data_IF_511051851531
#
_entry.id   IF_511051851531
#
_cell.length_a   1.000
_cell.length_b   1.000
_cell.length_c   1.000
_cell.angle_alpha   90.00
_cell.angle_beta   90.00
_cell.angle_gamma   90.00
#
_symmetry.space_group_name_H-M   'P 1'
#
loop_
_entity.id
_entity.type
_entity.pdbx_description
1 polymer ?
#
# COMPACT_ATOMS: atom_id res chain seq x y z
N UNK A 1 -0.30 50.25 -2.01
CA UNK A 1 0.45 51.20 -2.67
C UNK A 1 -0.06 51.66 -4.02
N UNK A 2 -0.43 52.64 -5.04
CA UNK A 2 -0.54 52.89 -6.25
C UNK A 2 0.65 53.63 -6.65
N UNK A 3 1.27 52.99 -7.94
CA UNK A 3 2.43 53.70 -8.67
C UNK A 3 1.80 53.86 -10.21
N UNK A 4 2.12 55.38 -10.93
CA UNK A 4 1.95 55.22 -12.07
C UNK A 4 3.33 55.48 -12.99
N UNK A 5 3.64 54.46 -13.82
CA UNK A 5 4.52 54.40 -14.35
C UNK A 5 4.26 54.45 -15.77
N UNK A 6 4.46 55.56 -16.74
CA UNK A 6 4.07 55.73 -18.54
C UNK A 6 2.59 55.72 -17.97
N UNK A 7 1.68 55.61 -18.46
CA UNK A 7 0.32 55.97 -18.65
C UNK A 7 -0.34 54.89 -18.20
N UNK A 8 0.44 53.66 -17.36
CA UNK A 8 0.03 52.64 -16.76
C UNK A 8 -0.25 52.64 -15.55
N UNK A 9 -1.09 52.37 -14.64
CA UNK A 9 -0.82 52.52 -13.45
C UNK A 9 -0.74 50.91 -12.64
N UNK A 10 -0.18 50.78 -11.70
CA UNK A 10 0.55 49.41 -10.85
C UNK A 10 -0.21 49.56 -9.63
N UNK A 11 -0.43 48.32 -8.86
CA UNK A 11 -0.86 48.35 -7.29
C UNK A 11 0.83 47.75 -7.26
N UNK A 12 1.69 48.04 -5.95
CA UNK A 12 2.51 47.70 -5.39
C UNK A 12 1.84 46.92 -4.36
N UNK A 13 2.48 46.11 -3.81
CA UNK A 13 2.28 44.89 -2.74
C UNK A 13 3.24 44.61 -1.90
N UNK A 14 3.71 44.53 -0.76
CA UNK A 14 5.08 44.40 -0.45
C UNK A 14 4.57 43.17 0.40
N UNK A 15 5.05 42.25 0.33
CA UNK A 15 4.64 40.56 0.83
C UNK A 15 6.15 40.05 0.99
N UNK A 16 6.01 39.44 2.05
CA UNK A 16 7.42 37.85 2.49
C UNK A 16 7.13 36.64 1.53
N UNK A 17 8.26 36.45 0.60
CA UNK A 17 8.33 35.82 -0.07
C UNK A 17 8.47 33.91 0.46
N UNK A 18 7.61 33.41 0.52
CA UNK A 18 7.28 32.13 0.97
C UNK A 18 8.40 31.11 1.05
N UNK A 19 8.44 31.46 -0.44
CA UNK A 19 10.21 30.66 -0.85
C UNK A 19 11.72 30.53 -0.21
N UNK A 20 11.95 32.21 -0.06
CA UNK A 20 13.11 32.75 0.05
C UNK A 20 13.00 33.57 1.35
N UNK A 21 11.68 33.39 2.27
CA UNK A 21 11.99 33.89 3.54
C UNK A 21 12.29 35.41 3.13
N UNK A 22 12.04 35.86 2.67
CA UNK A 22 12.86 37.86 2.10
C UNK A 22 11.44 38.68 1.86
N UNK A 23 11.52 40.08 2.19
CA UNK A 23 10.44 41.04 1.54
C UNK A 23 10.79 41.17 0.25
N UNK A 24 9.61 41.18 -0.52
CA UNK A 24 9.76 41.69 -1.80
C UNK A 24 8.73 42.21 -2.26
N UNK A 25 8.90 43.94 -3.01
CA UNK A 25 7.60 44.53 -3.75
C UNK A 25 7.25 43.76 -5.21
N UNK A 26 5.85 43.44 -5.03
CA UNK A 26 4.86 43.29 -5.94
C UNK A 26 4.28 44.60 -6.62
N UNK A 27 4.64 44.54 -8.27
CA UNK A 27 4.10 45.15 -9.16
C UNK A 27 3.17 44.65 -9.71
N UNK A 28 1.63 45.08 -9.75
CA UNK A 28 0.74 44.14 -10.43
C UNK A 28 0.12 45.45 -11.19
N UNK A 29 -0.23 45.00 -12.44
CA UNK A 29 -0.24 45.72 -14.00
C UNK A 29 -2.08 45.96 -13.37
N UNK A 30 -2.83 47.72 -13.11
CA UNK A 30 -3.71 47.36 -13.06
C UNK A 30 -4.64 48.19 -14.69
N UNK A 31 -3.79 48.88 -15.26
CA UNK A 31 -4.28 49.11 -16.47
C UNK A 31 -4.15 50.95 -16.60
N UNK A 32 -4.90 51.37 -17.56
CA UNK A 32 -4.74 53.21 -17.41
C UNK A 32 -5.45 53.89 -16.69
N UNK A 33 -6.53 53.08 -16.27
CA UNK A 33 -7.04 54.37 -15.56
C UNK A 33 -6.97 53.66 -13.66
N UNK A 34 -6.86 55.15 -12.95
CA UNK A 34 -6.64 55.06 -11.86
C UNK A 34 -7.83 54.36 -11.21
N UNK A 35 -9.22 54.70 -11.20
CA UNK A 35 -10.21 54.05 -11.02
C UNK A 35 -10.03 52.29 -10.72
N UNK A 36 -9.43 51.77 -11.62
CA UNK A 36 -9.63 50.42 -11.87
C UNK A 36 -8.44 49.47 -10.79
N UNK A 37 -7.05 50.82 -10.38
CA UNK A 37 -6.38 50.55 -9.81
C UNK A 37 -6.57 50.47 -8.51
N UNK A 38 -7.18 51.28 -7.94
CA UNK A 38 -7.86 51.97 -6.64
C UNK A 38 -8.94 50.50 -6.39
N UNK A 39 -9.71 50.11 -7.17
CA UNK A 39 -10.06 48.71 -7.03
C UNK A 39 -9.50 48.00 -7.02
N UNK A 40 -8.54 47.31 -7.91
CA UNK A 40 -7.95 46.09 -7.71
C UNK A 40 -6.97 46.44 -6.18
N UNK A 41 -6.54 47.62 -5.82
CA UNK A 41 -5.71 47.55 -4.68
C UNK A 41 -6.83 46.83 -3.27
N UNK A 42 -8.18 47.62 -3.44
CA UNK A 42 -9.14 47.02 -2.26
C UNK A 42 -9.30 45.41 -2.12
N UNK A 43 -9.35 45.38 -3.55
CA UNK A 43 -9.16 43.58 -3.25
C UNK A 43 -8.27 43.25 -3.12
N UNK A 44 -7.06 43.62 -3.37
CA UNK A 44 -5.94 42.83 -2.74
C UNK A 44 -5.43 42.66 -1.80
N UNK A 45 -5.72 43.85 -0.90
CA UNK A 45 -5.72 44.19 0.54
C UNK A 45 -6.91 43.59 1.21
N UNK A 46 -7.87 43.39 0.68
CA UNK A 46 -9.07 42.45 1.39
C UNK A 46 -8.41 40.51 1.51
N UNK A 47 -7.56 40.37 0.13
CA UNK A 47 -7.44 39.16 0.08
C UNK A 47 -6.26 39.16 0.85
N UNK A 48 -4.96 39.74 1.05
CA UNK A 48 -3.92 39.68 2.38
C UNK A 48 -4.69 39.97 3.27
N UNK A 49 -5.39 40.46 3.88
CA UNK A 49 -6.38 40.58 5.35
C UNK A 49 -6.72 39.31 5.62
N UNK A 50 -7.24 38.65 4.70
CA UNK A 50 -7.99 37.30 5.00
C UNK A 50 -6.68 36.24 5.20
N UNK A 51 -5.73 36.60 4.89
CA UNK A 51 -4.02 35.76 4.83
C UNK A 51 -3.54 35.05 3.57
N UNK A 52 -4.61 35.67 2.14
CA UNK A 52 -3.99 35.23 0.97
C UNK A 52 -3.18 35.84 0.88
N UNK A 53 -1.84 35.09 0.01
CA UNK A 53 -0.95 35.28 -0.68
C UNK A 53 -1.07 35.80 -1.98
N UNK A 54 -0.47 37.23 -2.48
CA UNK A 54 -1.08 37.92 -3.36
C UNK A 54 0.77 37.03 -4.68
N UNK A 55 0.58 35.93 -5.11
CA UNK A 55 1.29 35.76 -5.83
C UNK A 55 1.02 36.15 -7.21
N UNK A 56 2.22 36.64 -7.58
CA UNK A 56 2.06 37.21 -9.19
C UNK A 56 3.12 36.00 -9.57
N UNK A 57 2.68 35.97 -11.35
CA UNK A 57 2.97 35.24 -11.97
C UNK A 57 4.54 34.93 -12.01
N UNK A 58 5.93 35.43 -11.75
CA UNK A 58 7.16 35.22 -11.51
C UNK A 58 7.56 34.38 -10.61
N UNK A 59 6.72 34.25 -9.27
CA UNK A 59 7.21 33.41 -8.00
C UNK A 59 6.96 32.20 -8.24
N UNK A 60 5.69 31.78 -8.77
CA UNK A 60 5.15 30.45 -8.84
C UNK A 60 5.72 29.47 -9.06
N UNK A 61 5.96 28.36 -8.35
CA UNK A 61 6.59 27.15 -8.94
C UNK A 61 5.91 26.10 -9.90
N UNK A 62 6.57 25.99 -10.90
CA UNK A 62 5.76 24.84 -11.86
C UNK A 62 5.62 23.26 -10.94
N UNK A 63 4.28 23.03 -11.27
CA UNK A 63 3.84 21.39 -10.39
C UNK A 63 5.00 20.49 -10.90
N UNK A 64 6.00 20.78 -11.30
CA UNK A 64 7.21 19.85 -11.24
C UNK A 64 7.73 19.86 -9.96
N UNK A 65 8.49 21.55 -10.04
CA UNK A 65 9.30 22.15 -8.79
C UNK A 65 8.02 21.95 -7.82
N UNK A 66 7.51 21.97 -7.68
CA UNK A 66 7.31 22.06 -6.21
C UNK A 66 6.32 20.61 -5.60
N UNK A 67 5.98 19.65 -6.89
CA UNK A 67 5.99 18.15 -6.16
C UNK A 67 7.04 17.45 -5.74
N UNK A 68 8.25 18.12 -6.67
CA UNK A 68 9.37 17.43 -6.14
C UNK A 68 10.24 17.69 -4.72
N UNK A 69 10.18 18.90 -4.14
CA UNK A 69 10.13 19.88 -3.07
C UNK A 69 8.99 19.21 -2.35
N UNK A 70 8.21 19.00 -2.75
CA UNK A 70 7.15 18.40 -1.55
C UNK A 70 7.47 16.55 -0.99
N UNK A 71 7.49 15.67 -2.12
CA UNK A 71 8.05 14.20 -2.17
C UNK A 71 9.93 14.40 -1.16
N UNK A 72 10.61 15.55 -1.29
CA UNK A 72 12.17 15.46 -0.64
C UNK A 72 11.33 16.18 0.71
N UNK A 73 10.52 17.07 1.04
CA UNK A 73 10.31 17.50 2.40
C UNK A 73 9.23 17.26 3.50
N UNK A 74 8.21 16.62 2.45
CA UNK A 74 7.35 15.71 3.41
C UNK A 74 6.98 14.66 3.32
N UNK A 75 7.53 13.45 2.12
CA UNK A 75 7.67 12.16 2.22
C UNK A 75 8.84 11.19 1.85
N UNK A 76 9.99 11.66 1.69
CA UNK A 76 10.98 11.17 2.05
C UNK A 76 11.15 10.70 3.49
N UNK A 77 11.72 9.35 3.65
CA UNK A 77 12.48 8.91 5.03
C UNK A 77 13.33 10.19 5.47
N UNK A 78 12.98 10.35 6.84
CA UNK A 78 12.03 9.83 8.02
C UNK A 78 10.67 10.24 8.19
N UNK A 79 10.01 10.97 7.52
CA UNK A 79 8.70 11.62 7.44
C UNK A 79 7.93 10.40 7.05
N UNK A 80 8.20 9.28 6.14
CA UNK A 80 7.32 8.25 5.65
C UNK A 80 8.40 7.32 5.40
N UNK A 81 7.63 5.95 5.35
CA UNK A 81 8.20 5.09 5.10
C UNK A 81 9.09 4.70 3.88
N UNK A 82 10.05 4.04 3.45
CA UNK A 82 10.09 4.09 2.25
C UNK A 82 9.54 3.17 0.85
N UNK A 83 8.99 2.82 1.28
CA UNK A 83 7.65 2.15 0.37
C UNK A 83 6.61 2.96 -0.08
N UNK A 84 6.20 3.95 0.89
CA UNK A 84 5.20 5.04 0.70
C UNK A 84 5.93 6.37 -0.10
N UNK A 85 7.00 5.95 0.03
CA UNK A 85 8.10 7.42 -0.78
C UNK A 85 8.00 6.84 -2.23
N UNK A 86 8.46 5.67 -2.63
CA UNK A 86 8.72 5.09 -3.74
C UNK A 86 7.32 4.99 -4.73
N UNK A 87 5.98 4.67 -3.75
CA UNK A 87 4.53 4.98 -4.10
C UNK A 87 4.65 6.06 -5.08
N UNK A 88 4.57 7.18 -3.51
CA UNK A 88 4.35 8.26 -4.20
C UNK A 88 5.15 9.16 -5.03
N UNK A 89 6.20 8.89 -5.51
CA UNK A 89 7.27 9.07 -6.26
C UNK A 89 6.88 8.74 -7.48
N UNK A 90 6.71 7.64 -7.67
CA UNK A 90 6.10 6.80 -8.95
C UNK A 90 5.17 7.41 -9.61
N UNK A 91 3.94 8.02 -8.51
CA UNK A 91 2.69 8.51 -8.94
C UNK A 91 3.41 9.67 -9.69
N UNK A 92 3.93 10.91 -8.60
CA UNK A 92 4.30 12.14 -8.84
C UNK A 92 4.98 12.13 -10.37
N UNK A 93 5.75 11.09 -10.74
CA UNK A 93 6.46 11.11 -12.31
C UNK A 93 5.53 10.85 -13.24
N UNK A 94 4.52 10.53 -12.58
CA UNK A 94 3.46 10.42 -14.02
C UNK A 94 2.62 11.77 -13.95
N UNK A 95 2.50 12.20 -12.65
CA UNK A 95 1.50 13.46 -12.87
C UNK A 95 2.63 14.72 -13.19
N UNK A 96 4.18 14.06 -13.49
CA UNK A 96 4.89 15.50 -13.99
C UNK A 96 5.11 15.33 -15.50
N UNK A 97 4.77 14.38 -15.87
CA UNK A 97 5.05 13.84 -17.04
C UNK A 97 3.88 14.47 -18.14
N UNK A 98 2.68 14.51 -17.25
CA UNK A 98 1.53 15.07 -18.21
C UNK A 98 1.30 16.23 -17.91
N UNK A 99 1.64 16.62 -16.58
CA UNK A 99 1.21 18.08 -15.95
C UNK A 99 2.05 19.03 -15.71
N UNK A 100 3.48 18.64 -15.77
CA UNK A 100 4.78 19.07 -14.87
C UNK A 100 4.90 20.56 -14.99
N UNK A 101 4.77 20.63 -16.44
CA UNK A 101 5.09 21.98 -17.06
C UNK A 101 4.25 23.03 -16.52
N UNK A 102 3.03 23.16 -16.60
CA UNK A 102 2.05 24.24 -15.89
C UNK A 102 2.68 24.97 -14.71
N UNK A 103 2.42 26.32 -14.39
CA UNK A 103 2.70 26.90 -12.92
C UNK A 103 2.04 26.58 -12.16
N UNK A 104 2.12 26.40 -10.66
CA UNK A 104 1.08 25.73 -9.97
C UNK A 104 -0.63 26.03 -9.47
N UNK A 105 -0.19 27.70 -9.51
CA UNK A 105 -1.42 28.57 -9.86
C UNK A 105 -2.68 28.71 -11.30
N UNK A 106 -2.02 27.77 -12.29
CA UNK A 106 -2.35 27.25 -13.76
C UNK A 106 -3.13 25.81 -13.40
N UNK A 107 -3.05 25.31 -12.37
CA UNK A 107 -3.51 23.76 -12.22
C UNK A 107 -5.41 24.32 -12.19
N UNK A 108 -6.16 23.82 -12.86
CA UNK A 108 -7.74 24.04 -12.79
C UNK A 108 -8.42 22.93 -12.43
N UNK A 109 -9.42 22.76 -11.72
CA UNK A 109 -10.27 21.33 -11.97
C UNK A 109 -10.51 20.83 -13.16
N UNK A 110 -10.93 21.64 -14.16
CA UNK A 110 -11.87 20.97 -15.62
C UNK A 110 -9.73 20.20 -16.21
N UNK A 111 -8.90 20.61 -16.32
CA UNK A 111 -7.39 19.84 -16.10
C UNK A 111 -7.02 18.86 -15.30
N UNK A 112 -7.11 19.11 -14.36
CA UNK A 112 -7.35 17.69 -13.64
C UNK A 112 -8.68 16.74 -14.18
N UNK A 113 -9.56 17.15 -14.13
CA UNK A 113 -10.92 15.96 -14.83
C UNK A 113 -10.25 15.46 -15.89
N UNK A 114 -10.07 16.09 -17.23
CA UNK A 114 -9.11 15.86 -18.38
C UNK A 114 -8.09 14.80 -18.37
N UNK A 115 -7.17 15.02 -17.51
CA UNK A 115 -6.17 14.93 -16.63
C UNK A 115 -6.61 12.62 -16.77
N UNK A 116 -7.51 12.78 -15.55
CA UNK A 116 -8.03 11.35 -15.21
C UNK A 116 -8.47 10.61 -16.45
N UNK A 117 -9.60 11.35 -17.16
CA UNK A 117 -10.12 10.51 -18.64
C UNK A 117 -8.75 10.03 -19.17
N UNK A 118 -8.17 10.62 -19.68
CA UNK A 118 -7.11 10.28 -20.04
C UNK A 118 -6.31 9.15 -19.59
N UNK A 119 -5.87 8.95 -18.02
CA UNK A 119 -5.32 7.84 -17.34
C UNK A 119 -6.62 6.82 -18.03
N UNK A 120 -7.96 7.40 -17.50
CA UNK A 120 -8.60 5.93 -18.31
C UNK A 120 -8.59 5.34 -19.15
N UNK A 121 -8.40 6.39 -20.30
CA UNK A 121 -8.21 5.81 -21.81
C UNK A 121 -6.77 5.14 -22.09
N UNK A 122 -5.93 6.01 -21.23
CA UNK A 122 -4.48 4.61 -21.38
C UNK A 122 -4.45 3.25 -20.65
N UNK A 123 -5.36 2.85 -20.26
CA UNK A 123 -6.14 1.66 -19.33
C UNK A 123 -5.62 1.52 -18.14
N UNK A 124 -5.35 2.48 -17.28
CA UNK A 124 -4.94 2.51 -15.83
C UNK A 124 -6.66 2.63 -15.02
N UNK A 125 -6.69 1.72 -14.10
CA UNK A 125 -7.29 1.11 -13.04
C UNK A 125 -8.17 2.30 -12.46
N UNK A 126 -9.73 2.28 -12.36
CA UNK A 126 -10.12 3.59 -11.46
C UNK A 126 -9.31 3.51 -9.86
N UNK A 127 -8.80 2.48 -9.48
CA UNK A 127 -8.52 2.24 -8.47
C UNK A 127 -7.13 3.31 -8.45
N UNK A 128 -6.17 2.90 -9.41
CA UNK A 128 -5.40 3.48 -9.83
C UNK A 128 -5.62 5.55 -10.29
N UNK A 129 -6.07 5.80 -10.28
CA UNK A 129 -6.86 7.01 -10.86
C UNK A 129 -7.32 7.90 -9.43
N UNK A 130 -7.71 6.81 -8.55
CA UNK A 130 -8.03 7.16 -7.39
C UNK A 130 -7.25 7.66 -6.33
N UNK A 131 -6.24 6.70 -6.27
CA UNK A 131 -4.61 6.95 -5.95
C UNK A 131 -4.23 7.88 -6.29
N UNK A 132 -4.00 8.48 -7.86
CA UNK A 132 -3.43 9.90 -8.36
C UNK A 132 -4.46 11.08 -7.76
N UNK A 133 -5.47 10.57 -7.64
CA UNK A 133 -6.66 11.93 -7.09
C UNK A 133 -5.99 12.21 -5.44
N UNK A 134 -5.52 10.94 -4.67
CA UNK A 134 -5.76 11.03 -3.27
C UNK A 134 -4.28 11.90 -3.20
N UNK A 135 -3.21 11.49 -3.91
CA UNK A 135 -1.94 12.20 -3.75
C UNK A 135 -1.79 13.17 -4.47
N UNK A 136 -2.18 14.01 -5.15
CA UNK A 136 -2.13 15.26 -5.54
C UNK A 136 -2.89 16.01 -5.23
N UNK A 137 -4.28 15.55 -4.55
CA UNK A 137 -4.98 16.27 -3.32
C UNK A 137 -4.04 16.85 -2.37
N UNK A 138 -3.62 15.55 -1.59
CA UNK A 138 -2.92 15.93 -0.55
C UNK A 138 -1.43 16.86 -0.91
N UNK A 139 -0.81 16.83 -1.63
CA UNK A 139 0.26 17.60 -2.29
C UNK A 139 -0.13 19.24 -2.32
N UNK A 140 -1.00 19.34 -3.40
CA UNK A 140 -1.81 20.70 -3.19
C UNK A 140 -2.76 20.76 -2.23
N UNK A 141 -2.96 20.12 -1.00
CA UNK A 141 -3.34 20.73 0.30
C UNK A 141 -2.13 20.99 0.96
N UNK A 142 -1.14 20.29 1.11
CA UNK A 142 0.55 21.02 1.36
C UNK A 142 1.00 22.40 0.56
N UNK A 143 0.50 22.41 -0.51
CA UNK A 143 0.80 24.03 -1.16
C UNK A 143 0.02 25.30 -0.65
N UNK A 144 -1.47 24.88 -0.17
CA UNK A 144 -2.24 25.55 0.85
C UNK A 144 -1.28 26.23 1.47
N UNK A 145 -1.35 24.96 2.68
CA UNK A 145 -0.95 24.98 3.60
C UNK A 145 0.71 25.90 3.91
N UNK A 146 1.66 25.94 2.89
CA UNK A 146 2.61 26.56 2.39
C UNK A 146 2.26 28.22 1.97
N UNK A 147 1.35 28.63 1.89
CA UNK A 147 0.72 29.72 1.12
C UNK A 147 1.34 29.58 0.02
N UNK A 148 1.19 28.62 -1.05
CA UNK A 148 1.46 29.26 -2.40
C UNK A 148 0.35 28.74 -3.23
N UNK A 149 -0.87 28.47 -3.15
CA UNK A 149 -1.99 28.61 -3.44
C UNK A 149 -2.93 29.18 -2.32
N UNK A 150 -4.04 29.74 -2.44
CA UNK A 150 -4.85 30.31 -1.85
C UNK A 150 -6.26 28.88 -1.14
N UNK A 151 -7.01 28.59 -2.65
CA UNK A 151 -7.21 26.99 -2.55
C UNK A 151 -7.10 26.10 -3.31
N UNK A 152 -7.28 24.62 -2.86
CA UNK A 152 -7.01 23.19 -3.32
C UNK A 152 -8.38 23.47 -4.68
N UNK A 153 -7.45 23.23 -5.73
CA UNK A 153 -8.26 23.15 -6.70
C UNK A 153 -9.25 22.17 -7.26
N UNK A 154 -8.39 20.95 -6.28
CA UNK A 154 -8.91 19.50 -6.44
C UNK A 154 -10.51 19.09 -5.70
N UNK A 155 -10.61 20.13 -4.77
CA UNK A 155 -11.91 19.94 -3.68
C UNK A 155 -13.34 19.71 -4.95
N UNK A 156 -13.18 20.62 -5.87
CA UNK A 156 -14.25 20.40 -6.58
C UNK A 156 -14.12 19.48 -7.90
N UNK A 157 -13.41 18.45 -7.79
CA UNK A 157 -12.84 17.24 -8.49
C UNK A 157 -12.87 15.79 -8.16
N UNK A 158 -13.90 15.34 -8.54
CA UNK A 158 -14.45 13.84 -7.84
C UNK A 158 -13.35 13.02 -8.64
N UNK A 159 -12.74 12.24 -8.11
CA UNK A 159 -11.78 11.18 -9.23
C UNK A 159 -13.25 10.12 -9.44
N UNK A 160 -12.57 8.97 -10.77
CA UNK A 160 -13.45 8.05 -11.05
C UNK A 160 -14.34 6.84 -9.58
N UNK A 161 -15.61 6.02 -10.38
CA UNK A 161 -16.21 5.50 -8.93
C UNK A 161 -15.55 4.57 -8.69
N UNK A 162 -15.25 4.12 -7.43
CA UNK A 162 -14.70 2.72 -6.74
C UNK A 162 -15.11 1.49 -7.39
N UNK A 163 -14.46 0.91 -8.10
CA UNK A 163 -14.55 -0.66 -8.52
C UNK A 163 -14.32 -1.27 -7.23
N UNK A 164 -15.14 -2.31 -6.41
CA UNK A 164 -14.73 -3.11 -5.44
C UNK A 164 -14.49 -4.52 -6.55
N UNK A 165 -13.43 -4.45 -6.20
CA UNK A 165 -12.33 -5.86 -6.21
C UNK A 165 -13.76 -6.97 -5.86
N UNK A 166 -13.72 -8.39 -6.76
CA UNK A 166 -14.53 -9.02 -6.39
C UNK A 166 -13.11 -9.90 -5.39
N UNK A 167 -12.65 -10.24 -4.27
CA UNK A 167 -12.27 -10.76 -3.52
C UNK A 167 -12.06 -11.96 -3.71
N UNK A 168 -11.53 -13.38 -4.17
CA UNK A 168 -11.64 -14.41 -4.62
C UNK A 168 -11.03 -15.08 -3.52
N UNK A 169 -11.33 -15.33 -1.93
CA UNK A 169 -10.57 -15.84 -1.14
C UNK A 169 -11.03 -17.41 -1.56
N UNK A 170 -10.17 -18.35 -1.10
CA UNK A 170 -10.97 -19.96 -0.95
C UNK A 170 -11.49 -20.42 0.11
N UNK A 171 -12.77 -21.45 -0.46
CA UNK A 171 -13.10 -22.11 0.44
C UNK A 171 -11.96 -22.45 1.66
N UNK A 172 -12.65 -23.22 2.91
CA UNK A 172 -11.92 -24.15 3.43
C UNK A 172 -11.74 -25.10 3.18
N UNK A 173 -12.91 -26.25 2.13
CA UNK A 173 -12.40 -27.26 1.13
C UNK A 173 -11.29 -27.22 0.33
N UNK A 174 -10.87 -25.94 -0.19
CA UNK A 174 -10.41 -25.68 -1.60
C UNK A 174 -9.01 -25.19 -1.00
N UNK A 175 -8.91 -24.69 0.16
CA UNK A 175 -7.56 -24.53 1.10
C UNK A 175 -6.86 -25.32 1.65
N UNK A 176 -7.79 -26.40 2.08
CA UNK A 176 -7.28 -27.28 2.79
C UNK A 176 -6.66 -28.60 1.41
N UNK A 177 -7.07 -28.85 0.59
CA UNK A 177 -6.99 -30.12 -0.81
C UNK A 177 -5.75 -28.93 -1.48
N UNK A 178 -6.08 -27.56 -1.34
CA UNK A 178 -4.19 -26.82 -2.29
C UNK A 178 -3.01 -26.98 -0.87
N UNK A 179 -3.05 -27.35 -0.01
CA UNK A 179 -2.52 -27.34 1.65
C UNK A 179 -1.78 -28.82 0.70
N UNK A 180 -2.98 -29.72 1.41
CA UNK A 180 -2.50 -30.99 1.06
C UNK A 180 -1.38 -31.72 -0.25
N UNK A 181 -2.29 -31.07 -1.60
CA UNK A 181 -1.33 -31.25 -3.02
C UNK A 181 -0.07 -30.53 -2.36
N UNK A 182 0.14 -29.49 -1.95
CA UNK A 182 1.46 -29.03 -2.02
C UNK A 182 2.20 -29.30 -0.98
N UNK A 183 2.09 -29.84 0.13
CA UNK A 183 2.45 -30.75 1.24
C UNK A 183 3.18 -32.24 0.54
N UNK A 184 2.61 -32.88 -0.29
CA UNK A 184 2.50 -33.73 -1.20
C UNK A 184 4.02 -33.78 -2.53
N UNK A 185 3.72 -32.68 -2.51
CA UNK A 185 4.69 -32.40 -3.29
C UNK A 185 5.96 -32.09 -3.07
N UNK A 186 5.92 -31.21 -1.76
CA UNK A 186 7.14 -30.84 -1.26
C UNK A 186 8.32 -32.34 -0.58
N UNK A 187 6.82 -33.54 -0.62
CA UNK A 187 7.98 -34.62 -0.19
C UNK A 187 8.66 -35.42 -1.69
N UNK A 188 7.98 -35.20 -2.83
CA UNK A 188 8.56 -35.97 -3.73
C UNK A 188 10.28 -35.17 -4.23
N UNK A 189 10.35 -33.74 -4.01
CA UNK A 189 11.16 -33.05 -4.52
C UNK A 189 11.60 -32.07 -3.77
N UNK A 190 13.12 -31.77 -3.34
CA UNK A 190 13.46 -30.48 -2.76
C UNK A 190 13.50 -29.45 -2.36
N UNK A 191 14.42 -28.53 -1.84
CA UNK A 191 14.32 -27.67 -1.13
C UNK A 191 13.14 -26.45 -1.15
N UNK A 192 13.07 -26.23 -2.53
CA UNK A 192 12.03 -24.97 -3.19
C UNK A 192 10.47 -24.97 -3.26
N UNK A 193 10.19 -26.62 -3.04
CA UNK A 193 8.74 -27.13 -3.00
C UNK A 193 8.49 -26.46 -1.59
N UNK A 194 9.52 -27.03 -0.47
CA UNK A 194 9.09 -26.99 0.47
C UNK A 194 8.81 -25.09 1.05
N UNK A 195 9.28 -24.21 0.54
CA UNK A 195 9.28 -23.17 0.40
C UNK A 195 7.64 -22.19 -0.23
N UNK A 196 7.17 -23.11 -0.94
CA UNK A 196 5.81 -22.94 -1.49
C UNK A 196 4.48 -23.27 -0.63
N UNK A 197 4.88 -24.49 0.46
CA UNK A 197 3.78 -24.90 1.45
C UNK A 197 4.01 -24.09 2.41
N UNK A 198 5.08 -23.61 2.42
CA UNK A 198 5.21 -22.74 3.48
C UNK A 198 4.26 -20.86 3.23
N UNK A 199 4.57 -20.58 1.92
CA UNK A 199 3.25 -20.10 1.57
C UNK A 199 2.13 -19.54 2.19
N UNK A 200 1.55 -21.13 1.45
CA UNK A 200 0.15 -21.30 1.83
C UNK A 200 -0.23 -21.40 3.87
N UNK A 201 0.79 -22.09 4.26
CA UNK A 201 0.81 -22.19 5.33
C UNK A 201 1.20 -21.29 6.74
N UNK A 202 1.78 -20.43 6.60
CA UNK A 202 1.97 -18.69 6.98
C UNK A 202 0.91 -17.77 6.44
N UNK A 203 0.26 -17.79 5.34
CA UNK A 203 -0.29 -17.32 4.86
C UNK A 203 -2.37 -17.82 5.20
N UNK A 204 -2.56 -18.82 5.54
CA UNK A 204 -3.41 -18.98 5.63
C UNK A 204 -3.90 -19.31 7.43
N UNK A 205 -2.59 -20.13 7.89
CA UNK A 205 -2.58 -20.58 9.50
C UNK A 205 -2.30 -19.26 9.81
N UNK A 206 -1.25 -18.40 10.10
CA UNK A 206 -0.68 -17.28 10.55
C UNK A 206 -1.58 -16.05 9.61
N UNK A 207 -2.05 -16.12 8.83
CA UNK A 207 -2.53 -14.68 8.02
C UNK A 207 -1.41 -13.85 8.16
N UNK A 208 -0.22 -13.98 7.82
CA UNK A 208 0.85 -13.41 7.38
C UNK A 208 0.66 -12.30 6.06
N UNK A 209 0.90 -11.29 5.77
CA UNK A 209 1.21 -10.37 4.83
C UNK A 209 2.29 -10.84 4.11
N UNK A 210 2.27 -10.68 2.82
CA UNK A 210 3.53 -10.96 1.59
C UNK A 210 4.60 -10.78 2.16
N UNK A 211 5.10 -9.40 2.60
CA UNK A 211 5.80 -8.89 2.67
C UNK A 211 6.21 -9.18 4.34
N UNK A 212 5.22 -9.90 5.25
CA UNK A 212 5.69 -10.40 6.55
C UNK A 212 6.53 -11.85 6.27
N UNK A 213 5.66 -12.88 5.40
CA UNK A 213 6.38 -13.80 5.33
C UNK A 213 7.62 -13.56 4.45
N UNK A 214 7.95 -12.97 3.41
CA UNK A 214 8.96 -12.79 3.01
C UNK A 214 10.14 -11.97 4.16
N UNK A 215 9.62 -11.46 5.11
CA UNK A 215 10.54 -10.76 6.15
C UNK A 215 11.10 -11.76 7.28
N UNK A 216 10.43 -12.85 7.42
CA UNK A 216 10.26 -13.88 8.60
C UNK A 216 11.45 -14.24 8.63
N UNK A 217 12.35 -14.07 10.06
CA UNK A 217 13.94 -15.05 10.28
C UNK A 217 13.73 -15.81 11.29
N UNK A 218 14.66 -16.67 11.08
CA UNK A 218 14.42 -17.88 12.07
C UNK A 218 14.90 -17.36 13.53
N UNK A 219 15.36 -16.77 13.98
CA UNK A 219 15.17 -15.58 15.17
C UNK A 219 14.11 -15.26 15.51
N UNK A 220 12.93 -15.07 14.53
CA UNK A 220 11.52 -14.47 15.24
C UNK A 220 10.67 -15.98 15.39
N UNK A 221 11.30 -17.04 15.65
CA UNK A 221 10.56 -18.46 16.12
C UNK A 221 10.98 -18.83 17.13
N UNK A 222 9.69 -18.88 17.96
CA UNK A 222 9.92 -19.62 19.25
C UNK A 222 9.34 -20.98 19.01
N UNK A 223 10.41 -22.38 19.06
CA UNK A 223 9.71 -23.31 18.86
C UNK A 223 9.34 -23.96 20.29
N UNK A 224 9.66 -23.80 21.25
CA UNK A 224 9.22 -24.08 22.21
C UNK A 224 8.08 -23.89 22.61
N UNK A 225 7.10 -22.09 22.33
CA UNK A 225 6.26 -21.63 22.68
C UNK A 225 5.04 -21.85 21.56
N UNK A 226 5.58 -22.35 20.76
CA UNK A 226 4.88 -22.03 19.23
C UNK A 226 4.49 -20.68 19.02
N UNK A 227 5.25 -19.89 18.89
CA UNK A 227 5.13 -18.71 19.01
C UNK A 227 5.75 -17.64 17.16
N UNK A 228 5.47 -17.02 16.42
CA UNK A 228 5.98 -15.84 15.83
C UNK A 228 5.95 -14.65 15.82
N UNK A 229 6.85 -14.28 16.18
CA UNK A 229 7.01 -12.91 16.40
C UNK A 229 7.19 -11.49 14.90
N UNK A 230 6.45 -10.95 14.84
CA UNK A 230 6.34 -10.50 13.30
C UNK A 230 6.56 -8.89 13.77
N UNK A 231 8.03 -8.67 13.02
CA UNK A 231 8.92 -7.45 13.43
C UNK A 231 9.08 -6.89 12.22
N UNK A 232 8.96 -7.38 11.02
CA UNK A 232 10.08 -7.28 9.45
C UNK A 232 8.99 -7.61 8.63
N UNK A 233 9.19 -6.52 7.79
CA UNK A 233 8.62 -6.79 6.45
C UNK A 233 9.63 -6.85 4.93
N UNK A 234 10.03 -7.55 4.11
CA UNK A 234 10.91 -7.51 3.30
C UNK A 234 10.05 -6.79 2.03
N UNK A 235 10.58 -5.98 1.10
CA UNK A 235 10.36 -5.34 -0.05
C UNK A 235 11.01 -5.01 -0.75
N UNK A 236 10.82 -4.46 -1.84
CA UNK A 236 11.68 -4.41 -3.05
C UNK A 236 11.27 -3.33 -3.50
N UNK A 237 12.13 -2.03 -3.55
CA UNK A 237 12.46 -1.39 -4.18
C UNK A 237 13.70 -0.76 -5.26
N UNK A 238 13.34 0.16 -6.08
CA UNK A 238 14.06 0.29 -7.31
C UNK A 238 15.04 1.00 -6.91
N UNK A 239 16.31 0.60 -7.43
CA UNK A 239 17.77 1.49 -7.03
C UNK A 239 17.52 2.85 -7.35
N UNK A 240 16.86 3.49 -8.41
CA UNK A 240 17.31 4.82 -8.13
C UNK A 240 16.17 5.49 -7.06
N UNK A 241 15.31 4.55 -6.58
CA UNK A 241 14.86 5.23 -5.30
C UNK A 241 15.81 5.30 -3.96
N UNK A 242 16.65 4.15 -4.00
CA UNK A 242 17.47 3.61 -2.76
C UNK A 242 18.72 4.81 -2.83
N UNK A 243 19.29 4.77 -4.08
CA UNK A 243 20.30 5.59 -4.12
C UNK A 243 19.85 7.11 -3.86
N UNK A 244 18.71 7.20 -3.49
CA UNK A 244 18.74 8.93 -3.06
C UNK A 244 17.94 9.07 -1.64
N UNK A 245 18.22 7.53 -1.11
CA UNK A 245 17.74 7.89 0.53
C UNK A 245 19.11 7.06 1.29
N UNK A 246 20.24 6.90 0.75
CA UNK A 246 21.06 6.08 1.36
C UNK A 246 20.50 4.78 2.13
N UNK A 247 19.49 4.61 1.55
CA UNK A 247 18.99 3.34 2.74
C UNK A 247 19.15 1.96 2.67
N UNK A 248 19.66 0.95 3.97
CA UNK A 248 19.99 -0.24 3.56
C UNK A 248 19.25 -1.27 2.65
N UNK A 249 20.26 -2.21 2.28
CA UNK A 249 19.80 -3.34 1.32
C UNK A 249 20.19 -4.45 1.80
N UNK A 250 19.41 -5.92 1.92
CA UNK A 250 19.44 -7.09 2.19
C UNK A 250 20.23 -7.98 0.87
N UNK A 251 19.72 -7.28 -0.45
CA UNK A 251 20.48 -8.07 -1.57
C UNK A 251 20.21 -6.68 -2.30
N UNK A 252 20.99 -6.76 -3.67
CA UNK A 252 20.92 -5.96 -4.63
C UNK A 252 20.65 -6.78 -5.66
N UNK A 253 19.73 -6.12 -6.96
CA UNK A 253 19.91 -6.60 -8.17
C UNK A 253 20.02 -5.61 -9.27
N UNK A 254 19.90 -5.92 -10.52
CA UNK A 254 20.67 -5.08 -11.46
C UNK A 254 19.59 -3.54 -11.60
N UNK A 255 17.77 -3.63 -11.23
CA UNK A 255 17.24 -2.78 -11.46
C UNK A 255 16.48 -1.85 -9.75
N UNK A 256 16.80 -2.74 -9.00
CA UNK A 256 15.74 -3.21 -7.70
C UNK A 256 16.46 -3.76 -6.71
N UNK A 257 16.68 -3.54 -5.21
CA UNK A 257 16.93 -4.51 -4.21
C UNK A 257 15.74 -4.30 -2.83
N UNK A 258 16.50 -5.42 -2.44
CA UNK A 258 15.20 -5.73 -1.24
C UNK A 258 16.07 -5.27 -0.04
N UNK A 259 14.82 -4.66 0.81
CA UNK A 259 15.19 -3.93 1.79
C UNK A 259 14.67 -4.76 2.49
N UNK A 260 14.72 -4.70 4.25
CA UNK A 260 14.15 -4.86 5.22
C UNK A 260 13.05 -4.03 5.71
N UNK A 261 12.20 -3.69 6.33
CA UNK A 261 11.61 -2.78 7.01
C UNK A 261 11.04 -3.36 8.04
N UNK A 262 11.00 -2.26 8.96
CA UNK A 262 9.90 -2.43 10.41
C UNK A 262 8.74 -2.89 9.88
N UNK A 263 7.51 -3.20 10.47
CA UNK A 263 6.19 -3.44 10.38
C UNK A 263 5.45 -2.33 10.43
N UNK A 264 4.25 -1.96 9.79
CA UNK A 264 3.41 -0.97 9.43
C UNK A 264 3.18 -0.27 10.54
N UNK A 265 2.91 -0.90 11.64
CA UNK A 265 2.27 -0.29 13.24
C UNK A 265 2.39 -1.29 14.27
N UNK A 266 2.56 -0.64 15.29
CA UNK A 266 2.77 -1.30 16.67
C UNK A 266 1.88 -2.47 16.75
N UNK A 267 0.37 -2.24 16.25
CA UNK A 267 -0.28 -3.16 16.43
C UNK A 267 -0.01 -4.51 15.52
N UNK A 268 0.89 -4.36 14.66
CA UNK A 268 1.64 -5.34 13.68
C UNK A 268 2.64 -6.33 14.12
N UNK A 269 3.01 -5.55 15.09
CA UNK A 269 4.59 -6.06 15.99
C UNK A 269 4.38 -6.99 16.96
N UNK A 270 2.96 -7.60 17.03
CA UNK A 270 2.51 -8.63 17.74
C UNK A 270 3.54 -10.27 17.41
N UNK A 271 3.13 -11.06 18.42
CA UNK A 271 3.69 -12.38 18.88
C UNK A 271 2.49 -13.41 18.90
N UNK A 272 1.90 -13.67 17.42
CA UNK A 272 1.01 -14.70 17.42
C UNK A 272 1.17 -16.60 17.58
N UNK A 273 0.18 -17.30 17.94
CA UNK A 273 0.25 -18.58 18.50
C UNK A 273 0.38 -19.26 17.13
N UNK A 274 0.87 -20.22 17.08
CA UNK A 274 1.26 -21.14 15.68
C UNK A 274 0.50 -22.39 16.09
N UNK A 275 -0.13 -22.75 15.03
CA UNK A 275 -0.47 -24.57 15.02
C UNK A 275 0.53 -25.22 15.23
N UNK A 276 1.10 -26.43 15.83
CA UNK A 276 1.65 -27.25 15.54
C UNK A 276 2.07 -27.94 14.86
N UNK A 277 1.09 -28.35 13.43
CA UNK A 277 1.13 -28.54 12.53
C UNK A 277 2.49 -27.72 11.76
N UNK A 278 2.06 -26.89 11.86
CA UNK A 278 2.96 -25.58 11.17
C UNK A 278 4.44 -25.50 11.39
N UNK A 279 4.36 -25.07 13.23
CA UNK A 279 5.65 -25.20 13.84
C UNK A 279 6.57 -26.76 13.16
N UNK A 280 5.82 -27.65 13.17
CA UNK A 280 6.79 -29.27 13.18
C UNK A 280 7.21 -28.99 11.45
N UNK A 281 6.27 -28.07 10.42
CA UNK A 281 6.72 -28.10 9.25
C UNK A 281 7.81 -26.87 9.00
N UNK A 282 7.70 -26.12 9.94
CA UNK A 282 8.77 -24.67 10.20
C UNK A 282 10.59 -25.51 10.48
N UNK A 283 10.64 -26.70 11.81
CA UNK A 283 11.63 -27.57 12.01
C UNK A 283 11.67 -27.84 10.59
N UNK A 284 11.25 -28.50 10.20
CA UNK A 284 11.76 -29.69 9.00
C UNK A 284 12.54 -28.62 7.86
N UNK A 285 11.72 -27.91 7.74
CA UNK A 285 12.21 -26.53 6.69
C UNK A 285 13.90 -25.85 7.40
N UNK A 286 13.83 -25.99 8.84
CA UNK A 286 15.19 -25.12 9.63
C UNK A 286 16.33 -25.94 9.38
N UNK A 287 15.58 -27.17 9.62
CA UNK A 287 16.71 -28.49 9.58
C UNK A 287 17.48 -28.24 8.21
N UNK A 288 16.57 -28.41 6.93
CA UNK A 288 16.95 -28.21 5.54
C UNK A 288 17.88 -27.11 5.48
N UNK A 289 17.43 -25.84 6.17
CA UNK A 289 18.63 -24.49 5.89
C UNK A 289 19.50 -24.74 7.06
N UNK A 290 19.74 -25.49 7.38
CA UNK A 290 21.04 -25.84 8.30
C UNK A 290 21.66 -26.85 7.78
N UNK A 291 21.53 -27.65 7.09
CA UNK A 291 21.80 -28.86 6.02
C UNK A 291 22.76 -28.07 5.19
N UNK A 292 22.03 -27.34 4.33
CA UNK A 292 22.57 -26.88 3.22
C UNK A 292 23.70 -25.44 3.76
N UNK A 293 23.26 -25.05 4.81
CA UNK A 293 24.23 -24.01 5.74
C UNK A 293 26.09 -24.75 5.67
N UNK A 294 25.67 -26.02 6.18
CA UNK A 294 27.11 -26.85 6.38
C UNK A 294 27.28 -27.62 5.30
N UNK A 295 26.54 -27.76 4.31
CA UNK A 295 27.08 -28.03 2.70
C UNK A 295 27.48 -27.01 1.78
N UNK A 296 27.45 -26.14 1.47
CA UNK A 296 27.41 -25.26 0.92
C UNK A 296 28.47 -23.75 1.86
N UNK A 297 28.98 -24.01 2.80
CA UNK A 297 30.11 -23.66 3.55
C UNK A 297 29.95 -22.40 3.66
N UNK A 298 31.35 -21.44 3.12
CA UNK A 298 31.55 -20.54 2.99
C UNK A 298 31.24 -19.93 2.04
N UNK A 299 30.23 -20.22 0.63
CA UNK A 299 29.40 -20.14 -0.21
C UNK A 299 27.98 -19.58 0.20
N UNK A 300 27.51 -20.09 1.64
CA UNK A 300 26.34 -19.94 2.36
C UNK A 300 26.04 -18.69 2.49
N UNK A 301 25.07 -17.60 2.16
CA UNK A 301 24.78 -16.51 2.39
C UNK A 301 23.76 -16.80 3.58
N UNK A 302 24.49 -16.97 5.02
CA UNK A 302 23.56 -16.55 6.47
C UNK A 302 22.67 -15.79 6.53
N UNK A 303 21.71 -15.25 5.56
CA UNK A 303 20.67 -14.08 5.80
C UNK A 303 19.52 -14.83 6.70
N UNK A 304 19.53 -15.49 7.04
CA UNK A 304 18.70 -15.90 8.39
C UNK A 304 16.99 -15.88 7.91
N UNK A 305 16.94 -15.47 6.81
CA UNK A 305 15.38 -15.40 6.31
C UNK A 305 14.97 -17.17 6.35
N UNK A 306 13.66 -17.45 6.67
CA UNK A 306 13.25 -18.80 6.33
C UNK A 306 12.71 -19.02 5.26
N UNK A 307 12.33 -17.92 4.59
CA UNK A 307 12.17 -17.78 2.93
C UNK A 307 13.83 -17.77 2.36
N UNK A 308 14.45 -18.58 2.33
CA UNK A 308 15.49 -18.24 1.44
C UNK A 308 15.84 -19.35 0.71
N UNK A 309 16.39 -19.08 -0.79
CA UNK A 309 16.98 -20.32 -1.24
C UNK A 309 17.99 -21.13 -1.16
N UNK A 310 18.13 -21.78 -1.72
CA UNK A 310 19.32 -23.02 -1.06
C UNK A 310 20.97 -22.43 -0.90
N UNK A 311 21.22 -21.07 -1.53
CA UNK A 311 22.58 -20.78 -1.17
C UNK A 311 22.29 -19.89 0.25
N UNK A 312 21.29 -19.89 0.48
CA UNK A 312 20.86 -18.76 1.70
C UNK A 312 20.24 -17.39 1.38
N UNK A 313 20.15 -17.28 0.45
CA UNK A 313 19.61 -15.57 -0.14
C UNK A 313 18.27 -15.75 -0.07
N UNK A 314 17.61 -14.39 0.35
CA UNK A 314 16.15 -14.42 0.46
C UNK A 314 15.00 -14.13 -0.72
N UNK A 315 14.27 -14.77 -1.29
CA UNK A 315 13.22 -14.82 -2.30
C UNK A 315 12.49 -13.36 -2.49
N UNK A 316 12.68 -12.89 -3.80
CA UNK A 316 11.91 -11.35 -4.42
C UNK A 316 10.91 -11.71 -4.21
N UNK A 317 10.27 -10.73 -3.22
CA UNK A 317 8.61 -10.83 -2.89
C UNK A 317 7.65 -10.83 -4.03
N UNK A 318 7.78 -11.01 -5.20
CA UNK A 318 7.37 -11.15 -6.54
C UNK A 318 7.73 -12.36 -7.17
N UNK A 319 8.18 -13.31 -6.73
CA UNK A 319 8.66 -14.84 -6.83
C UNK A 319 7.12 -15.67 -6.23
N UNK A 320 6.92 -15.06 -4.98
CA UNK A 320 5.57 -15.56 -4.02
C UNK A 320 4.58 -15.74 -4.66
N UNK A 321 4.02 -14.20 -5.80
CA UNK A 321 2.91 -14.67 -6.51
C UNK A 321 3.26 -15.97 -7.98
N UNK A 322 4.20 -15.70 -8.27
CA UNK A 322 4.48 -16.76 -9.67
C UNK A 322 4.38 -17.98 -9.07
N UNK A 323 4.81 -18.47 -7.91
CA UNK A 323 5.06 -19.92 -7.39
C UNK A 323 3.49 -20.27 -7.41
N UNK A 324 2.68 -19.30 -6.08
CA UNK A 324 1.34 -19.94 -5.96
C UNK A 324 0.88 -20.02 -7.40
N UNK A 325 0.15 -18.65 -8.21
CA UNK A 325 -0.24 -19.33 -9.52
C UNK A 325 0.29 -20.50 -10.29
N UNK A 326 1.94 -20.73 -9.94
CA UNK A 326 1.91 -21.84 -11.11
C UNK A 326 1.24 -22.94 -9.43
N UNK A 327 1.40 -23.39 -8.74
CA UNK A 327 0.97 -24.07 -7.54
C UNK A 327 -0.45 -24.63 -8.24
N UNK A 328 -1.47 -23.37 -8.23
CA UNK A 328 -2.97 -23.39 -8.59
C UNK A 328 -2.95 -24.04 -9.80
N UNK A 329 -2.27 -23.90 -10.98
CA UNK A 329 -2.20 -24.28 -11.90
C UNK A 329 -2.03 -25.76 -12.16
N UNK A 330 -0.75 -26.02 -11.88
CA UNK A 330 -0.69 -27.36 -11.37
C UNK A 330 -1.92 -28.83 -10.73
N UNK A 331 -2.30 -27.62 -9.25
CA UNK A 331 -3.27 -28.57 -9.05
C UNK A 331 -4.86 -28.58 -10.00
N UNK A 332 -5.00 -27.46 -10.56
CA UNK A 332 -6.04 -27.62 -11.46
C UNK A 332 -5.77 -28.88 -12.80
N UNK A 333 -4.96 -28.86 -13.52
CA UNK A 333 -4.10 -29.76 -14.27
C UNK A 333 -4.55 -31.16 -13.59
N UNK A 334 -3.79 -30.97 -12.75
CA UNK A 334 -4.22 -32.56 -11.84
C UNK A 334 -5.00 -33.03 -11.49
N UNK A 335 -6.09 -32.17 -11.74
CA UNK A 335 -8.13 -32.53 -11.33
C UNK A 335 -8.73 -32.28 -12.01
N UNK A 336 -8.46 -32.41 -13.13
CA UNK A 336 -9.71 -31.79 -14.44
C UNK A 336 -11.10 -32.16 -13.83
N UNK A 337 -11.42 -33.04 -12.77
CA UNK A 337 -12.83 -32.91 -12.63
C UNK A 337 -13.06 -32.53 -11.68
N UNK A 338 -12.39 -31.73 -10.98
CA UNK A 338 -13.08 -30.58 -9.85
C UNK A 338 -13.05 -28.98 -10.61
N UNK A 339 -13.80 -28.63 -9.93
CA UNK A 339 -14.06 -27.14 -10.53
C UNK A 339 -12.68 -26.27 -10.17
N UNK A 340 -12.09 -26.00 -11.38
CA UNK A 340 -10.97 -25.71 -11.06
C UNK A 340 -10.96 -24.02 -9.53
N UNK A 341 -9.43 -24.10 -9.20
CA UNK A 341 -9.16 -22.97 -8.13
C UNK A 341 -8.85 -22.04 -8.78
N UNK A 342 -8.99 -20.76 -8.24
CA UNK A 342 -9.36 -19.51 -8.53
C UNK A 342 -7.63 -19.07 -8.86
N UNK A 343 -6.96 -18.46 -9.40
CA UNK A 343 -5.54 -17.52 -9.49
C UNK A 343 -5.79 -16.21 -8.03
N UNK A 344 -5.82 -16.56 -7.19
CA UNK A 344 -5.95 -15.28 -5.74
C UNK A 344 -4.02 -15.04 -5.58
N UNK A 345 -4.17 -13.73 -5.10
CA UNK A 345 -3.18 -13.65 -5.07
C UNK A 345 -2.64 -13.97 -3.28
N UNK A 346 -1.20 -13.66 -3.04
CA UNK A 346 -0.67 -14.13 -1.62
C UNK A 346 -1.15 -13.30 -0.63
N UNK A 347 -2.02 -12.22 -0.95
CA UNK A 347 -2.58 -11.25 0.23
C UNK A 347 -3.94 -12.06 -0.04
N UNK A 348 -4.76 -12.62 -0.57
CA UNK A 348 -5.77 -13.61 -0.59
C UNK A 348 -6.39 -14.70 0.56
N UNK A 349 -4.80 -15.39 0.52
CA UNK A 349 -5.13 -15.96 1.42
C UNK A 349 -5.04 -15.80 3.09
N UNK A 350 -4.32 -14.61 3.19
CA UNK A 350 -4.81 -13.74 4.56
C UNK A 350 -6.36 -13.72 4.62
N UNK A 351 -7.26 -13.35 3.84
CA UNK A 351 -8.38 -13.12 3.51
C UNK A 351 -8.84 -14.49 3.45
N UNK A 352 -8.58 -15.78 2.92
CA UNK A 352 -8.74 -17.11 3.44
C UNK A 352 -9.01 -17.45 4.82
N UNK A 353 -7.98 -16.80 5.53
CA UNK A 353 -7.50 -17.47 7.08
C UNK A 353 -8.92 -16.45 7.76
N UNK A 354 -9.19 -15.33 7.55
CA UNK A 354 -10.01 -14.93 7.85
C UNK A 354 -11.13 -15.75 8.13
N UNK A 355 -11.81 -15.88 6.50
CA UNK A 355 -12.92 -16.38 6.45
C UNK A 355 -13.45 -18.04 7.04
N UNK A 356 -12.24 -18.45 7.02
CA UNK A 356 -11.97 -20.30 7.85
C UNK A 356 -12.47 -19.98 9.36
N UNK A 357 -11.76 -18.80 9.54
CA UNK A 357 -12.00 -18.20 11.37
C UNK A 357 -13.18 -18.11 11.73
N UNK A 358 -13.85 -17.53 10.90
CA UNK A 358 -15.26 -16.71 10.85
C UNK A 358 -16.37 -17.93 10.65
N UNK A 359 -16.01 -18.73 9.59
CA UNK A 359 -17.01 -19.65 9.17
C UNK A 359 -17.27 -20.51 10.29
N UNK A 360 -16.08 -21.11 11.43
CA UNK A 360 -15.85 -21.88 12.66
C UNK A 360 -16.06 -21.04 13.64
N UNK A 361 -17.30 -19.99 13.61
CA UNK A 361 -17.57 -19.41 14.63
C UNK A 361 -16.56 -18.80 15.82
N UNK A 362 -15.13 -18.17 15.52
CA UNK A 362 -14.54 -17.48 16.06
C UNK A 362 -15.01 -16.44 16.32
N UNK A 363 -14.30 -15.54 17.42
CA UNK A 363 -15.11 -14.11 17.74
C UNK A 363 -14.30 -13.05 16.88
N UNK A 364 -14.92 -11.82 16.15
CA UNK A 364 -14.25 -10.85 15.02
C UNK A 364 -13.53 -10.22 15.71
N UNK A 365 -13.36 -9.96 17.22
CA UNK A 365 -12.34 -9.07 17.73
C UNK A 365 -11.04 -10.22 17.19
N UNK A 366 -11.16 -11.58 17.57
CA UNK A 366 -10.25 -12.54 18.01
C UNK A 366 -9.61 -12.71 16.54
N UNK A 367 -10.31 -12.60 15.61
CA UNK A 367 -9.86 -12.59 14.10
C UNK A 367 -9.67 -11.69 14.14
N UNK A 368 -9.97 -10.18 14.16
CA UNK A 368 -9.12 -9.36 13.80
C UNK A 368 -7.60 -8.95 14.35
N UNK A 369 -7.28 -9.19 15.93
CA UNK A 369 -6.44 -9.30 16.50
C UNK A 369 -5.27 -10.59 15.91
N UNK A 370 -5.71 -11.63 15.83
CA UNK A 370 -4.93 -13.08 15.32
C UNK A 370 -4.39 -11.63 13.62
N UNK A 371 -4.96 -11.39 12.75
CA UNK A 371 -4.19 -11.29 11.70
C UNK A 371 -3.83 -9.80 11.76
N UNK A 372 -4.02 -9.23 12.83
CA UNK A 372 -3.21 -7.87 13.40
C UNK A 372 -3.81 -6.42 12.50
N UNK A 373 -4.98 -6.79 12.22
CA UNK A 373 -5.83 -5.43 11.62
C UNK A 373 -5.56 -4.20 12.43
N UNK A 374 -5.41 -3.19 11.87
CA UNK A 374 -5.02 -1.64 12.53
C UNK A 374 -6.62 -1.19 12.98
N UNK A 375 -7.58 -1.58 11.81
CA UNK A 375 -8.95 -1.51 11.95
C UNK A 375 -9.81 -2.36 12.13
N UNK A 376 -10.63 -2.76 13.10
CA UNK A 376 -12.00 -3.74 12.82
C UNK A 376 -12.91 -3.54 11.63
N UNK A 377 -12.89 -2.60 10.95
CA UNK A 377 -14.18 -2.47 9.71
C UNK A 377 -13.24 -3.03 8.54
N UNK A 378 -11.95 -3.98 8.65
CA UNK A 378 -11.16 -4.65 7.38
C UNK A 378 -12.35 -5.65 7.63
N UNK A 379 -11.87 -6.48 8.77
CA UNK A 379 -12.85 -7.88 9.30
C UNK A 379 -14.18 -7.53 8.82
N UNK A 380 -14.91 -6.75 9.61
CA UNK A 380 -16.34 -5.98 8.86
C UNK A 380 -16.82 -6.43 7.94
N UNK A 381 -15.86 -6.20 7.15
CA UNK A 381 -16.37 -5.83 5.84
C UNK A 381 -16.14 -7.40 5.15
N UNK A 382 -15.17 -8.01 5.25
CA UNK A 382 -14.86 -9.27 5.25
C UNK A 382 -15.87 -10.38 5.65
N UNK A 383 -17.02 -10.22 7.12
CA UNK A 383 -17.88 -10.72 7.69
C UNK A 383 -18.88 -10.58 7.08
N UNK A 384 -19.44 -9.24 5.81
CA UNK A 384 -20.61 -9.36 5.71
C UNK A 384 -20.76 -10.25 4.38
N UNK A 385 -19.52 -10.42 3.85
CA UNK A 385 -19.60 -11.12 2.53
C UNK A 385 -19.76 -12.74 3.08
N UNK A 386 -19.44 -13.19 4.25
CA UNK A 386 -19.74 -14.58 5.40
C UNK A 386 -20.99 -14.81 5.87
N UNK A 387 -21.61 -13.36 6.07
CA UNK A 387 -23.05 -13.49 6.59
C UNK A 387 -23.78 -14.00 5.72
N UNK A 388 -23.85 -13.74 4.50
CA UNK A 388 -24.99 -13.87 3.39
C UNK A 388 -24.96 -15.28 3.89
N UNK A 389 -23.99 -16.55 4.14
CA UNK A 389 -24.09 -17.74 4.19
C UNK A 389 -24.23 -18.49 5.43
N UNK A 390 -24.50 -17.53 6.25
CA UNK A 390 -24.67 -17.64 7.46
C UNK A 390 -26.00 -17.45 7.87
N UNK A 391 -26.69 -16.65 7.34
CA UNK A 391 -28.01 -16.36 7.42
C UNK A 391 -29.53 -17.59 7.20
N UNK A 392 -28.47 -18.76 6.39
CA UNK A 392 -29.16 -19.74 6.02
C UNK A 392 -29.18 -20.88 7.61
N UNK A 393 -27.66 -20.40 8.49
CA UNK A 393 -27.20 -21.06 9.63
C UNK A 393 -27.94 -20.55 10.71
N UNK A 394 -28.80 -19.24 10.80
CA UNK A 394 -29.84 -18.58 11.95
C UNK A 394 -30.80 -19.49 11.56
N UNK A 395 -31.39 -19.38 11.04
CA UNK A 395 -32.78 -20.28 10.06
C UNK A 395 -32.47 -21.96 10.65
N UNK A 396 -31.55 -22.33 9.93
CA UNK A 396 -31.68 -23.65 10.74
C UNK A 396 -31.14 -24.22 12.19
N UNK A 397 -30.80 -22.97 12.83
CA UNK A 397 -30.58 -22.81 14.69
C UNK A 397 -32.46 -22.81 15.01
N UNK A 398 -32.95 -21.53 14.52
CA UNK A 398 -33.92 -21.48 14.99
C UNK A 398 -34.77 -23.09 14.57
N UNK A 399 -35.33 -23.13 13.71
CA UNK A 399 -35.91 -24.58 13.18
C UNK A 399 -35.26 -25.62 14.16
N UNK A 400 -34.04 -25.87 14.31
CA UNK A 400 -33.55 -27.19 15.44
C UNK A 400 -33.93 -26.81 16.89
N UNK A 401 -33.95 -25.44 17.36
CA UNK A 401 -34.38 -24.89 18.58
C UNK A 401 -36.16 -25.34 18.98
N UNK A 402 -36.73 -25.03 18.19
CA UNK A 402 -38.30 -24.86 17.94
C UNK A 402 -39.00 -26.60 17.54
N UNK A 403 -37.99 -27.74 16.64
CA UNK A 403 -37.83 -28.46 17.33
C UNK A 403 -37.69 -29.58 18.84
N UNK A 404 -36.37 -29.15 19.42
CA UNK A 404 -36.51 -29.35 20.76
C UNK A 404 -37.28 -28.86 21.56
N UNK A 405 -38.09 -27.98 21.16
CA UNK A 405 -38.69 -27.56 22.36
C UNK A 405 -40.39 -28.36 22.07
N UNK A 406 -40.66 -29.06 20.95
CA UNK A 406 -41.40 -29.47 20.54
C UNK A 406 -41.56 -31.15 20.76
N UNK A 407 -40.52 -31.66 20.98
CA UNK A 407 -39.84 -32.91 21.39
C UNK A 407 -39.85 -33.62 23.14
N UNK A 408 -39.98 -31.92 23.62
CA UNK A 408 -40.12 -32.17 24.99
C UNK A 408 -41.52 -32.13 25.81
N UNK A 409 -42.72 -31.96 24.54
CA UNK A 409 -44.21 -32.03 24.71
C UNK A 409 -44.95 -33.09 24.43
#
# INVERSE_FOLDING_TARGET
MISKKKEIYYVVITQKDPITNTWKKKWIRSGTSKREAEKLERKLMSEKDEGAIILTGRGIPTLLDFLTRWLDTCIKPPARKVATYTNYRAICKRIIADLGGHKLDKVTPLMVATYYKELSSRGLSNTTVRLTHRILKAALDQAVKWQLLNRNPLIDVDPPAPIKPKNEALTTTDALALIEYATEQSKQSGYTRNKVSCILLLGIFCGLRRGEIAGLRWQDINFEESTLHIRHSLLRIPISDLARLDYPYVKRSTNSSLVLDTVKTEASENSIIVPQHVISFLRHVKHQYDTNRMRFGPHFHNTQFVMANEIGDPYDPNWYRKTLHKLIQSYNDSHPDCPPLPLIRVHDLRHTAATILLENDVDIKLVSRQLRHSDTGITQNLYQHVTERLESKIANTLDSLMNAANAEK
#
